data_IF_697883639878
#
_entry.id   IF_697883639878
#
_cell.length_a   1.000
_cell.length_b   1.000
_cell.length_c   1.000
_cell.angle_alpha   90.00
_cell.angle_beta   90.00
_cell.angle_gamma   90.00
#
_symmetry.space_group_name_H-M   'P 1'
#
loop_
_entity.id
_entity.type
_entity.pdbx_description
1 polymer ?
#
# COMPACT_ATOMS: atom_id res chain seq x y z
N UNK A 1 -10.42 5.41 -49.05
CA UNK A 1 -8.89 5.40 -49.24
C UNK A 1 -7.81 5.00 -48.54
N UNK A 2 -6.88 4.95 -49.09
CA UNK A 2 -5.95 3.72 -48.64
C UNK A 2 -4.63 4.67 -47.99
N UNK A 3 -4.27 3.55 -46.54
CA UNK A 3 -2.59 3.78 -46.40
C UNK A 3 -2.58 3.81 -44.79
N UNK A 4 -1.78 2.84 -44.24
CA UNK A 4 -0.55 2.44 -44.56
C UNK A 4 -0.07 0.91 -43.55
N UNK A 5 -0.40 -0.16 -43.63
CA UNK A 5 0.48 -0.98 -42.63
C UNK A 5 1.66 -1.12 -42.42
N UNK A 6 2.16 -1.25 -41.43
CA UNK A 6 3.19 -1.69 -41.21
C UNK A 6 3.63 -2.95 -40.51
N UNK A 7 4.11 -4.05 -40.67
CA UNK A 7 4.29 -5.39 -40.38
C UNK A 7 5.50 -5.70 -40.10
N UNK A 8 5.77 -6.19 -38.69
CA UNK A 8 7.09 -6.91 -38.36
C UNK A 8 7.01 -8.16 -38.51
N UNK A 9 7.86 -8.70 -38.63
CA UNK A 9 8.17 -10.22 -39.02
C UNK A 9 9.58 -10.86 -37.73
N UNK A 10 9.40 -11.51 -36.95
CA UNK A 10 9.94 -11.99 -35.96
C UNK A 10 11.09 -13.32 -36.77
N UNK A 11 12.42 -13.05 -36.73
CA UNK A 11 13.35 -13.66 -36.81
C UNK A 11 13.69 -15.53 -36.06
N UNK A 12 13.25 -16.14 -37.49
CA UNK A 12 13.86 -17.70 -36.63
C UNK A 12 15.29 -18.16 -36.57
N UNK A 13 14.85 -19.10 -35.49
CA UNK A 13 16.28 -20.18 -35.30
C UNK A 13 17.34 -20.52 -36.12
N UNK A 14 18.34 -20.38 -35.60
CA UNK A 14 19.60 -22.10 -36.44
C UNK A 14 20.10 -22.65 -34.96
N UNK A 15 19.89 -23.82 -35.57
CA UNK A 15 21.01 -25.01 -34.53
C UNK A 15 21.13 -25.61 -35.51
N UNK A 16 21.87 -26.58 -35.81
CA UNK A 16 23.22 -26.85 -35.13
C UNK A 16 24.73 -27.39 -35.92
N UNK A 17 25.67 -27.42 -35.56
CA UNK A 17 27.02 -28.39 -36.13
C UNK A 17 27.71 -29.31 -34.65
N UNK A 18 27.72 -30.72 -35.26
CA UNK A 18 28.57 -31.50 -34.55
C UNK A 18 30.06 -31.85 -34.78
N UNK A 19 30.55 -32.27 -33.36
CA UNK A 19 31.44 -33.25 -33.13
C UNK A 19 31.82 -33.79 -32.00
N UNK A 20 31.61 -34.86 -31.62
CA UNK A 20 32.46 -36.35 -31.47
C UNK A 20 33.56 -35.84 -30.57
N UNK A 21 34.18 -36.98 -29.31
CA UNK A 21 33.82 -38.41 -28.94
C UNK A 21 34.74 -38.27 -27.67
N UNK A 22 34.07 -38.95 -26.83
CA UNK A 22 34.83 -40.26 -25.73
C UNK A 22 34.67 -40.35 -24.68
N UNK A 23 33.98 -41.90 -24.48
CA UNK A 23 33.26 -42.37 -23.27
C UNK A 23 34.83 -42.19 -22.18
N UNK A 24 34.50 -42.40 -20.75
CA UNK A 24 34.96 -43.66 -20.11
C UNK A 24 34.01 -43.22 -18.88
N UNK A 25 33.62 -44.38 -17.77
CA UNK A 25 33.36 -44.47 -16.76
C UNK A 25 33.92 -44.38 -15.84
N UNK A 26 33.83 -43.81 -14.54
CA UNK A 26 34.18 -44.16 -13.53
C UNK A 26 33.30 -43.88 -12.10
N UNK A 27 33.18 -45.08 -11.43
CA UNK A 27 32.29 -45.24 -10.14
C UNK A 27 33.36 -44.17 -8.70
N UNK A 28 32.40 -43.48 -8.26
CA UNK A 28 32.27 -43.75 -6.62
C UNK A 28 32.00 -42.96 -5.50
N UNK A 29 30.79 -43.32 -4.99
CA UNK A 29 30.32 -42.62 -4.03
C UNK A 29 31.46 -43.49 -3.06
N UNK A 30 30.42 -42.97 -1.39
CA UNK A 30 30.84 -41.56 -0.37
C UNK A 30 31.85 -42.19 0.85
N UNK A 31 32.68 -41.61 1.25
CA UNK A 31 32.80 -41.60 2.97
C UNK A 31 32.80 -40.36 3.45
N UNK A 32 33.29 -40.47 5.08
CA UNK A 32 32.65 -39.44 5.79
C UNK A 32 33.96 -38.60 7.11
N UNK A 33 33.78 -37.61 7.52
CA UNK A 33 34.08 -37.86 9.06
C UNK A 33 33.64 -37.03 10.10
N UNK A 34 32.95 -37.54 11.24
CA UNK A 34 32.40 -37.15 12.05
C UNK A 34 33.75 -36.55 12.89
N UNK A 35 33.70 -35.59 13.86
CA UNK A 35 34.18 -35.47 15.37
C UNK A 35 33.22 -34.30 15.89
N UNK A 36 32.72 -35.47 17.00
CA UNK A 36 31.97 -34.26 18.64
C UNK A 36 33.66 -34.29 19.56
N UNK A 37 33.70 -33.46 20.40
CA UNK A 37 34.21 -33.48 21.36
C UNK A 37 33.23 -32.07 21.95
N UNK A 38 32.74 -32.79 23.39
CA UNK A 38 32.07 -31.97 24.29
C UNK A 38 32.77 -31.96 25.46
N UNK A 39 32.60 -31.08 25.86
CA UNK A 39 32.66 -30.41 27.65
C UNK A 39 34.29 -29.90 28.36
N UNK A 40 33.96 -28.60 29.32
CA UNK A 40 32.47 -28.62 30.22
C UNK A 40 33.12 -27.21 30.28
N UNK A 41 31.18 -26.66 30.92
CA UNK A 41 31.49 -25.50 31.66
C UNK A 41 32.45 -24.70 32.78
N UNK A 42 32.43 -23.59 32.30
CA UNK A 42 32.42 -22.41 34.22
C UNK A 42 31.62 -21.23 34.02
N UNK A 43 30.65 -20.91 34.72
CA UNK A 43 29.64 -20.61 35.50
C UNK A 43 30.68 -19.22 36.34
N UNK A 44 31.05 -18.11 36.37
CA UNK A 44 31.07 -17.23 37.14
C UNK A 44 29.73 -16.09 36.58
N UNK A 45 29.34 -15.10 37.98
CA UNK A 45 28.54 -14.33 37.64
C UNK A 45 29.08 -12.97 38.13
N UNK A 46 28.86 -12.06 37.04
CA UNK A 46 29.25 -10.47 37.85
C UNK A 46 27.85 -9.85 38.41
N UNK A 47 27.81 -9.83 40.04
CA UNK A 47 27.67 -9.34 40.85
C UNK A 47 27.57 -7.59 40.75
N UNK A 48 26.72 -7.09 40.97
CA UNK A 48 26.62 -5.09 40.37
C UNK A 48 26.90 -4.63 42.15
N UNK A 49 27.90 -3.04 42.00
CA UNK A 49 28.74 -2.42 43.03
C UNK A 49 27.31 -1.39 43.33
N UNK A 50 27.13 -1.16 44.44
CA UNK A 50 25.82 -0.07 44.64
C UNK A 50 25.98 1.33 44.57
N UNK A 51 24.87 2.30 44.88
CA UNK A 51 24.79 3.53 45.39
C UNK A 51 25.31 4.67 44.61
N UNK A 52 25.10 5.95 44.41
CA UNK A 52 24.73 6.63 44.72
C UNK A 52 23.45 7.68 45.03
N UNK A 53 22.55 8.15 45.62
CA UNK A 53 21.31 8.59 45.77
C UNK A 53 21.64 9.86 45.22
N UNK A 54 20.96 10.81 45.10
CA UNK A 54 20.54 11.91 45.35
C UNK A 54 19.03 12.75 45.21
N UNK A 55 19.21 12.87 46.66
CA UNK A 55 17.81 13.69 46.90
C UNK A 55 17.97 15.10 47.29
N UNK A 56 17.86 15.99 46.69
CA UNK A 56 17.14 17.09 46.70
C UNK A 56 15.98 18.25 46.46
N UNK A 57 15.18 18.33 46.84
CA UNK A 57 14.26 19.39 47.09
C UNK A 57 13.61 20.29 45.86
N UNK A 58 12.13 20.21 46.15
CA UNK A 58 11.05 21.12 45.21
C UNK A 58 12.36 22.64 45.55
N UNK A 59 11.81 23.47 44.72
CA UNK A 59 10.77 24.75 44.37
C UNK A 59 10.57 25.54 43.29
N UNK A 60 8.91 25.26 44.01
CA UNK A 60 8.04 26.43 42.48
C UNK A 60 8.56 27.62 42.92
N UNK A 61 9.19 28.73 42.09
CA UNK A 61 8.65 30.09 41.52
C UNK A 61 8.31 30.51 40.53
N UNK A 62 7.28 30.97 40.99
CA UNK A 62 6.17 31.89 39.68
C UNK A 62 7.24 33.17 39.79
N UNK A 63 7.05 33.99 38.52
CA UNK A 63 7.44 35.08 38.50
C UNK A 63 6.56 36.02 37.34
N UNK A 64 5.78 36.36 37.04
CA UNK A 64 5.25 37.11 36.17
C UNK A 64 5.94 38.69 36.26
N UNK A 65 6.29 39.31 35.29
CA UNK A 65 6.23 40.44 35.33
C UNK A 65 6.14 41.57 33.58
N UNK A 66 5.01 42.08 33.76
CA UNK A 66 4.37 42.72 32.15
C UNK A 66 5.39 43.92 31.88
N UNK A 67 5.83 43.81 30.68
CA UNK A 67 6.24 44.79 29.71
C UNK A 67 4.99 45.75 29.34
N UNK A 68 5.23 47.25 29.85
CA UNK A 68 4.17 47.90 29.54
C UNK A 68 5.03 49.16 28.13
N UNK A 69 3.95 48.58 27.33
CA UNK A 69 4.47 50.09 25.77
C UNK A 69 3.85 51.11 26.23
N UNK A 70 5.12 52.28 26.00
CA UNK A 70 5.40 53.22 26.17
C UNK A 70 4.82 53.79 24.68
N UNK A 71 4.11 54.64 24.63
CA UNK A 71 3.18 55.33 23.47
C UNK A 71 4.31 56.65 22.87
N UNK A 72 4.63 56.89 21.80
CA UNK A 72 5.49 58.05 21.65
C UNK A 72 5.12 58.98 19.94
N UNK A 73 4.51 59.92 19.76
CA UNK A 73 3.96 60.38 19.01
C UNK A 73 4.65 61.05 17.70
N UNK A 74 4.29 61.67 16.38
CA UNK A 74 5.51 61.94 15.69
C UNK A 74 5.90 63.23 14.91
N UNK A 75 7.13 62.95 14.15
CA UNK A 75 7.08 64.22 13.15
C UNK A 75 6.39 64.32 12.04
N UNK A 76 6.04 65.13 11.55
CA UNK A 76 5.76 65.85 9.95
C UNK A 76 6.69 66.47 8.91
N UNK A 77 6.33 66.27 7.93
CA UNK A 77 6.22 66.81 6.95
C UNK A 77 7.04 66.37 5.28
N UNK A 78 6.41 67.35 4.77
CA UNK A 78 6.51 66.71 3.20
C UNK A 78 7.06 66.61 2.32
N UNK A 79 7.20 66.00 1.12
CA UNK A 79 7.87 65.79 -0.48
C UNK A 79 6.96 65.03 -1.14
N UNK A 80 6.68 66.20 -2.23
CA UNK A 80 6.12 65.63 -3.15
C UNK A 80 7.08 65.54 -4.25
N UNK A 81 6.53 65.31 -5.31
CA UNK A 81 6.40 64.55 -7.31
C UNK A 81 7.92 63.73 -6.75
N UNK A 82 7.67 62.57 -8.48
CA UNK A 82 6.48 62.45 -9.63
C UNK A 82 6.67 60.91 -10.19
N UNK A 83 6.03 60.30 -10.76
CA UNK A 83 5.93 58.98 -10.84
C UNK A 83 6.70 58.53 -12.26
N UNK A 84 7.18 57.39 -12.20
CA UNK A 84 7.68 56.37 -13.61
C UNK A 84 7.30 55.14 -13.34
N UNK A 85 6.14 54.75 -14.63
CA UNK A 85 5.91 53.50 -15.32
C UNK A 85 5.21 52.39 -14.29
N UNK A 86 3.97 52.25 -14.26
CA UNK A 86 3.03 50.80 -14.02
C UNK A 86 3.18 50.48 -15.39
N UNK A 87 4.25 49.31 -15.19
CA UNK A 87 4.04 48.20 -15.85
C UNK A 87 3.14 46.77 -15.16
N UNK A 88 2.01 46.89 -15.05
CA UNK A 88 1.51 45.94 -15.21
C UNK A 88 1.71 44.30 -15.10
N UNK A 89 2.48 44.21 -14.19
CA UNK A 89 2.53 42.51 -14.49
C UNK A 89 1.22 42.19 -13.66
N UNK A 90 0.36 41.67 -13.58
CA UNK A 90 -0.53 41.03 -12.71
C UNK A 90 0.28 39.72 -12.18
N UNK A 91 0.27 39.92 -11.01
CA UNK A 91 0.92 38.71 -10.37
C UNK A 91 -0.58 38.69 -9.62
N UNK A 92 -1.05 37.41 -10.18
CA UNK A 92 -1.98 36.26 -9.81
C UNK A 92 -1.08 35.98 -8.75
N UNK A 93 -0.99 36.88 -7.47
CA UNK A 93 -1.24 36.06 -6.37
C UNK A 93 -2.26 34.88 -6.27
N UNK A 94 -1.96 34.13 -6.47
CA UNK A 94 -2.70 32.80 -6.44
C UNK A 94 -2.34 32.06 -5.02
N UNK A 95 -3.49 32.74 -4.43
CA UNK A 95 -3.45 32.29 -2.48
C UNK A 95 -3.76 30.79 -2.58
N UNK A 96 -2.41 30.23 -2.81
CA UNK A 96 -2.05 28.89 -2.72
C UNK A 96 -2.48 28.42 -1.16
N UNK A 97 -4.08 28.24 -0.41
CA UNK A 97 -4.73 28.17 0.42
C UNK A 97 -3.79 26.12 0.75
N UNK A 98 -3.03 26.01 0.87
CA UNK A 98 -1.83 25.15 1.50
C UNK A 98 -2.08 24.20 2.21
N UNK A 99 -3.95 24.25 2.16
CA UNK A 99 -4.56 23.10 3.48
C UNK A 99 -3.83 21.71 2.77
N UNK A 100 -3.63 20.92 3.55
CA UNK A 100 -3.16 19.41 2.93
C UNK A 100 -4.59 18.97 2.54
N UNK A 101 -4.53 18.33 1.62
CA UNK A 101 -6.32 17.63 1.31
C UNK A 101 -6.78 16.74 2.27
N UNK A 102 -7.83 16.84 2.65
CA UNK A 102 -8.23 15.21 3.48
C UNK A 102 -9.56 15.23 2.85
N UNK A 103 -9.18 14.34 3.16
CA UNK A 103 -10.46 13.58 2.22
C UNK A 103 -11.07 12.20 3.13
N UNK A 104 -12.35 12.07 3.59
CA UNK A 104 -13.03 10.82 4.05
C UNK A 104 -12.41 9.84 3.75
N UNK A 105 -12.82 9.36 2.56
CA UNK A 105 -12.65 7.70 2.33
C UNK A 105 -11.65 7.69 1.21
N UNK A 106 -11.14 6.84 0.53
CA UNK A 106 -10.34 6.47 -0.48
C UNK A 106 -10.72 6.79 -1.80
N UNK A 107 -11.83 6.77 -2.31
CA UNK A 107 -12.78 6.98 -2.93
C UNK A 107 -12.53 8.76 -3.81
N UNK A 108 -13.29 9.06 -2.23
CA UNK A 108 -12.92 10.94 -2.35
C UNK A 108 -11.54 11.38 -2.94
N UNK A 109 -10.55 10.60 -2.15
CA UNK A 109 -9.11 10.78 -2.14
C UNK A 109 -8.65 10.84 -3.68
N UNK A 110 -8.97 9.44 -4.49
CA UNK A 110 -8.63 9.38 -5.74
C UNK A 110 -9.80 10.17 -6.72
N UNK A 111 -11.05 10.71 -6.59
CA UNK A 111 -11.41 11.81 -6.82
C UNK A 111 -10.73 13.19 -7.24
N UNK A 112 -10.97 13.66 -5.78
CA UNK A 112 -10.08 14.73 -5.66
C UNK A 112 -8.83 15.49 -5.99
N UNK A 113 -7.70 14.17 -5.78
CA UNK A 113 -6.51 13.94 -6.67
C UNK A 113 -6.41 14.16 -7.94
N UNK A 114 -7.10 13.59 -8.62
CA UNK A 114 -7.38 13.31 -9.88
C UNK A 114 -7.95 14.98 -10.65
N UNK A 115 -9.03 15.03 -10.06
CA UNK A 115 -9.61 16.50 -10.19
C UNK A 115 -8.17 17.39 -10.33
N UNK A 116 -7.24 17.79 -9.12
CA UNK A 116 -6.35 18.47 -8.80
C UNK A 116 -4.92 18.45 -9.61
N UNK A 117 -4.94 17.17 -10.49
CA UNK A 117 -4.07 16.19 -11.44
C UNK A 117 -4.45 16.83 -12.64
N UNK A 118 -5.79 16.89 -13.23
CA UNK A 118 -6.24 17.60 -14.33
C UNK A 118 -6.29 19.15 -14.26
N UNK A 119 -5.85 19.83 -13.08
CA UNK A 119 -6.22 21.01 -12.92
C UNK A 119 -5.01 21.78 -13.26
N UNK A 120 -3.85 21.40 -12.34
CA UNK A 120 -2.39 22.01 -12.06
C UNK A 120 -1.27 20.92 -12.39
N UNK A 121 -1.76 20.07 -13.05
CA UNK A 121 -0.35 18.90 -13.32
C UNK A 121 -0.08 19.29 -14.68
N UNK A 122 1.36 18.96 -14.83
CA UNK A 122 2.38 18.80 -16.09
C UNK A 122 2.75 17.91 -16.57
N UNK A 123 2.79 17.84 -17.69
CA UNK A 123 3.01 16.76 -18.41
C UNK A 123 4.72 16.62 -18.73
N UNK A 124 5.13 15.31 -18.07
CA UNK A 124 6.33 14.67 -17.73
C UNK A 124 6.25 13.01 -18.21
N UNK A 125 7.96 12.95 -19.31
CA UNK A 125 8.13 11.46 -19.70
C UNK A 125 8.34 10.83 -18.58
N UNK A 126 8.14 9.75 -18.33
CA UNK A 126 8.92 9.02 -17.96
C UNK A 126 9.61 7.32 -18.31
N UNK A 127 9.78 6.42 -18.20
CA UNK A 127 10.19 4.86 -18.80
C UNK A 127 9.45 4.31 -19.15
N UNK A 128 8.01 4.40 -18.48
CA UNK A 128 6.89 3.89 -18.93
C UNK A 128 5.97 4.41 -19.35
N UNK A 129 6.38 5.76 -20.46
CA UNK A 129 5.56 6.44 -21.38
C UNK A 129 5.19 7.96 -20.53
N UNK A 130 4.33 8.76 -21.27
CA UNK A 130 4.28 9.81 -20.84
C UNK A 130 3.12 9.91 -19.84
N UNK A 131 3.29 10.99 -18.89
CA UNK A 131 1.94 11.21 -17.26
C UNK A 131 2.14 12.59 -17.48
N UNK A 132 0.54 13.07 -16.81
CA UNK A 132 0.37 14.18 -15.97
C UNK A 132 0.76 14.23 -14.87
N UNK A 133 1.82 14.62 -14.28
CA UNK A 133 2.50 14.54 -13.13
C UNK A 133 2.25 16.27 -12.20
N UNK A 134 1.69 16.34 -10.80
CA UNK A 134 2.16 17.08 -9.54
C UNK A 134 2.89 16.47 -8.78
N UNK A 135 4.22 17.27 -8.47
CA UNK A 135 5.48 17.20 -7.51
C UNK A 135 4.92 17.69 -5.97
N UNK A 136 5.22 16.20 -5.39
CA UNK A 136 5.45 16.80 -3.98
C UNK A 136 3.97 16.91 -3.18
N UNK A 137 2.66 15.95 -3.84
CA UNK A 137 1.75 16.16 -3.11
C UNK A 137 1.81 15.42 -1.92
N UNK A 138 1.05 16.11 -0.13
CA UNK A 138 -0.02 14.90 0.35
C UNK A 138 -1.07 14.99 0.49
N UNK A 139 -1.66 13.67 0.88
CA UNK A 139 -3.62 14.25 0.73
C UNK A 139 -3.67 13.03 2.31
N UNK A 140 -4.66 13.15 2.52
CA UNK A 140 -4.98 12.53 4.33
C UNK A 140 -6.58 11.82 4.08
N UNK A 141 -6.35 10.47 4.37
CA UNK A 141 -7.63 9.72 4.28
C UNK A 141 -8.25 10.05 5.94
N UNK A 142 -9.15 10.03 5.94
CA UNK A 142 -9.72 10.10 7.64
C UNK A 142 -10.35 9.44 8.34
N UNK A 143 -11.41 8.03 7.08
CA UNK A 143 -11.61 6.60 7.25
C UNK A 143 -10.89 5.98 6.42
N UNK A 144 -9.95 5.36 6.89
CA UNK A 144 -8.91 4.20 5.99
C UNK A 144 -9.80 2.79 5.70
N UNK A 145 -10.55 2.75 7.08
CA UNK A 145 -11.48 1.75 6.98
C UNK A 145 -12.26 1.60 5.69
N UNK A 146 -12.82 2.24 5.47
CA UNK A 146 -13.73 2.85 4.16
C UNK A 146 -13.27 2.59 3.21
N UNK A 147 -12.28 2.04 2.70
CA UNK A 147 -11.89 1.42 1.90
C UNK A 147 -11.81 1.02 0.03
N UNK A 148 -13.08 0.34 0.06
CA UNK A 148 -13.54 0.05 -1.24
C UNK A 148 -13.83 1.05 -1.67
N UNK A 149 -13.06 1.01 -2.90
CA UNK A 149 -13.81 1.77 -4.08
C UNK A 149 -15.39 1.69 -4.71
N UNK A 150 -15.94 2.34 -5.15
CA UNK A 150 -17.41 2.44 -5.87
C UNK A 150 -17.67 3.43 -6.65
N UNK A 151 -16.56 4.31 -7.22
CA UNK A 151 -16.14 5.30 -8.75
C UNK A 151 -17.12 3.85 -9.51
N UNK A 152 -18.20 4.51 -10.18
CA UNK A 152 -18.43 3.78 -11.31
C UNK A 152 -17.27 4.22 -12.66
N UNK A 153 -16.74 3.01 -13.04
CA UNK A 153 -16.13 3.35 -14.38
C UNK A 153 -14.31 3.41 -14.50
N UNK A 154 -14.21 3.57 -13.01
CA UNK A 154 -13.01 3.37 -12.38
C UNK A 154 -12.86 1.62 -12.88
N UNK A 155 -13.38 0.81 -12.50
CA UNK A 155 -13.33 -0.42 -12.75
C UNK A 155 -12.70 -1.33 -11.79
N UNK A 156 -12.14 -1.12 -10.39
CA UNK A 156 -11.42 -1.15 -9.55
C UNK A 156 -11.90 -3.07 -9.46
N UNK A 157 -10.53 -4.04 -8.69
CA UNK A 157 -10.93 -5.40 -8.66
C UNK A 157 -10.92 -5.30 -6.78
N UNK A 158 -11.85 -5.21 -6.31
CA UNK A 158 -11.40 -6.03 -4.43
C UNK A 158 -11.36 -6.95 -4.16
N UNK A 159 -11.06 -8.12 -5.30
CA UNK A 159 -10.71 -9.46 -5.36
C UNK A 159 -9.47 -9.52 -5.02
N UNK A 160 -8.42 -8.87 -6.06
CA UNK A 160 -7.52 -8.58 -6.74
C UNK A 160 -6.76 -7.73 -5.34
N UNK A 161 -7.39 -6.85 -5.05
CA UNK A 161 -6.72 -6.04 -3.89
C UNK A 161 -6.80 -6.84 -2.65
N UNK A 162 -7.63 -7.80 -2.35
CA UNK A 162 -7.81 -8.84 -0.95
C UNK A 162 -6.67 -9.68 -1.13
N UNK A 163 -6.49 -10.48 -2.21
CA UNK A 163 -5.31 -11.49 -2.77
C UNK A 163 -4.20 -10.24 -2.35
N UNK A 164 -3.78 -9.56 -3.21
CA UNK A 164 -2.69 -9.39 -2.90
C UNK A 164 -2.09 -8.85 -1.72
N UNK A 165 -3.22 -7.86 -0.87
CA UNK A 165 -3.09 -7.34 0.82
C UNK A 165 -2.79 -8.77 1.79
N UNK A 166 -3.13 -9.94 1.04
CA UNK A 166 -3.20 -10.73 2.23
C UNK A 166 -1.94 -11.46 1.51
N UNK A 167 -1.85 -11.64 0.64
CA UNK A 167 -0.13 -12.61 -0.19
C UNK A 167 0.64 -11.10 0.69
N UNK A 168 1.28 -9.78 0.26
CA UNK A 168 1.99 -8.79 0.58
C UNK A 168 2.52 -9.30 2.25
N UNK A 169 0.87 -8.98 2.98
CA UNK A 169 1.10 -9.76 4.86
C UNK A 169 1.61 -10.96 5.00
N UNK A 170 1.28 -12.32 4.06
CA UNK A 170 2.04 -13.37 4.01
C UNK A 170 3.60 -12.93 3.99
N UNK A 171 4.29 -12.14 3.89
CA UNK A 171 5.37 -12.20 3.36
C UNK A 171 5.72 -12.62 1.85
N UNK A 172 4.77 -12.66 1.45
CA UNK A 172 5.43 -13.95 -0.07
C UNK A 172 5.91 -12.77 -1.03
N UNK A 173 6.54 -13.25 -1.84
CA UNK A 173 6.79 -12.66 -3.49
C UNK A 173 6.61 -13.76 -4.25
N UNK A 174 5.72 -14.62 -4.73
CA UNK A 174 5.70 -15.91 -5.65
C UNK A 174 4.50 -14.88 -6.27
N UNK A 175 4.73 -15.29 -8.07
CA UNK A 175 3.97 -14.81 -8.64
C UNK A 175 2.66 -15.96 -9.11
N UNK A 176 3.42 -17.18 -9.01
CA UNK A 176 2.15 -18.29 -9.03
C UNK A 176 0.90 -17.96 -8.43
N UNK A 177 1.00 -17.90 -6.61
CA UNK A 177 -0.07 -17.43 -6.39
C UNK A 177 -1.38 -16.32 -7.00
N UNK A 178 0.21 -14.62 -7.44
CA UNK A 178 -0.87 -13.78 -7.45
C UNK A 178 -1.19 -13.33 -9.12
N UNK A 179 -0.89 -13.81 -10.42
CA UNK A 179 -0.84 -13.88 -11.76
C UNK A 179 -2.46 -14.26 -11.56
N UNK A 180 -2.95 -15.00 -10.67
CA UNK A 180 -4.94 -15.51 -11.64
C UNK A 180 -5.52 -14.49 -10.72
N UNK A 181 -5.09 -13.50 -10.16
CA UNK A 181 -5.72 -12.62 -9.38
C UNK A 181 -5.35 -10.94 -10.59
N UNK A 182 -4.14 -11.07 -10.76
CA UNK A 182 -3.37 -10.18 -11.63
C UNK A 182 -2.56 -10.61 -12.37
N UNK A 183 -3.53 -10.41 -13.63
CA UNK A 183 -2.53 -11.23 -15.06
C UNK A 183 -1.20 -10.36 -15.61
N UNK A 184 -1.46 -9.39 -15.21
CA UNK A 184 -0.10 -8.33 -15.73
C UNK A 184 1.50 -8.27 -14.79
N UNK A 185 0.72 -9.20 -13.83
CA UNK A 185 2.11 -9.16 -12.61
C UNK A 185 2.82 -9.95 -13.18
N UNK A 186 3.41 -10.74 -13.72
CA UNK A 186 4.86 -11.55 -14.58
C UNK A 186 5.32 -10.24 -15.60
N UNK A 187 4.85 -9.24 -15.95
CA UNK A 187 5.51 -8.61 -16.90
C UNK A 187 6.34 -7.84 -15.69
N UNK A 188 6.34 -7.42 -14.46
CA UNK A 188 7.25 -6.74 -13.44
C UNK A 188 7.92 -8.05 -12.93
N UNK A 189 8.06 -9.01 -13.30
CA UNK A 189 9.39 -9.99 -12.85
C UNK A 189 10.93 -10.22 -13.80
N UNK A 190 11.56 -9.93 -13.32
CA UNK A 190 12.95 -10.75 -13.53
C UNK A 190 13.50 -11.49 -13.39
N UNK A 191 12.57 -12.62 -13.11
CA UNK A 191 13.05 -13.94 -13.59
C UNK A 191 11.94 -14.95 -14.34
N UNK A 192 11.23 -14.17 -15.22
CA UNK A 192 10.93 -14.81 -16.15
C UNK A 192 9.13 -15.15 -15.65
N UNK A 193 8.58 -14.37 -14.35
CA UNK A 193 7.25 -14.43 -14.19
C UNK A 193 7.27 -15.50 -12.58
N UNK A 194 8.28 -15.61 -12.14
CA UNK A 194 8.83 -16.32 -11.05
C UNK A 194 8.34 -16.11 -9.44
N UNK A 195 8.80 -14.49 -9.53
CA UNK A 195 9.03 -14.00 -8.14
C UNK A 195 8.97 -12.31 -8.87
N UNK A 196 7.88 -11.34 -7.59
CA UNK A 196 8.12 -9.74 -7.98
C UNK A 196 8.58 -9.53 -6.87
N UNK A 197 10.27 -9.03 -7.40
CA UNK A 197 11.18 -8.53 -6.62
C UNK A 197 10.93 -7.41 -5.94
N UNK A 198 9.50 -6.54 -6.70
CA UNK A 198 9.32 -5.37 -5.79
C UNK A 198 8.25 -5.39 -4.97
N UNK A 199 8.16 -6.37 -5.11
CA UNK A 199 6.69 -7.13 -3.92
C UNK A 199 7.12 -6.72 -2.48
N UNK A 200 5.92 -5.97 -1.64
CA UNK A 200 6.34 -5.52 -0.42
C UNK A 200 6.37 -6.38 0.69
N UNK A 201 6.16 -8.24 0.35
CA UNK A 201 5.86 -9.10 1.53
C UNK A 201 7.25 -9.27 2.06
N UNK A 202 8.46 -9.44 1.15
CA UNK A 202 9.49 -10.63 1.96
C UNK A 202 10.41 -8.53 2.83
N UNK A 203 9.92 -7.39 2.27
CA UNK A 203 10.45 -6.26 2.31
C UNK A 203 9.71 -6.16 4.01
N UNK A 204 8.10 -6.20 4.19
CA UNK A 204 7.73 -6.27 5.72
C UNK A 204 8.18 -7.16 6.38
N UNK A 205 8.05 -8.57 6.00
CA UNK A 205 8.13 -9.67 6.79
C UNK A 205 9.09 -10.21 7.28
N UNK A 206 10.26 -10.03 6.41
CA UNK A 206 11.57 -10.69 6.43
C UNK A 206 13.12 -10.41 5.38
N UNK A 207 13.20 -8.96 6.13
CA UNK A 207 14.46 -8.18 4.91
C UNK A 207 15.18 -8.36 5.91
N UNK A 208 16.34 -9.45 5.55
CA UNK A 208 17.47 -10.39 6.08
C UNK A 208 17.55 -10.22 7.19
N UNK A 209 16.38 -11.13 7.77
CA UNK A 209 16.05 -11.79 8.97
C UNK A 209 15.17 -11.24 9.76
N UNK A 210 15.03 -9.65 9.61
CA UNK A 210 14.09 -8.65 10.42
C UNK A 210 12.38 -8.87 9.43
N UNK A 211 11.54 -9.00 10.47
CA UNK A 211 10.44 -8.68 9.97
C UNK A 211 10.09 -7.20 11.33
N UNK A 212 9.55 -6.17 9.83
CA UNK A 212 9.48 -4.84 10.17
C UNK A 212 7.95 -4.43 11.06
N UNK A 213 7.10 -5.30 11.06
CA UNK A 213 5.73 -5.35 11.58
C UNK A 213 5.66 -5.40 12.70
N UNK A 214 5.97 -6.71 13.17
CA UNK A 214 6.62 -7.46 14.37
C UNK A 214 7.03 -6.09 15.28
N UNK A 215 8.75 -5.99 14.48
CA UNK A 215 9.37 -4.49 15.43
C UNK A 215 8.88 -3.50 15.52
N UNK A 216 7.40 -2.85 14.65
CA UNK A 216 7.48 -1.90 14.96
C UNK A 216 5.74 -2.30 15.74
N UNK A 217 5.69 -3.16 16.24
CA UNK A 217 4.55 -3.20 17.15
C UNK A 217 5.23 -3.08 18.62
N UNK A 218 6.08 -3.82 18.53
CA UNK A 218 6.97 -4.16 19.71
C UNK A 218 7.35 -3.12 20.18
N UNK A 219 7.84 -1.55 19.36
CA UNK A 219 8.31 -0.43 19.63
C UNK A 219 6.86 0.54 20.19
N UNK A 220 6.34 0.58 19.11
CA UNK A 220 4.78 0.96 19.54
C UNK A 220 4.29 0.83 21.06
N UNK A 221 3.80 -0.69 21.58
CA UNK A 221 4.02 -1.47 22.57
C UNK A 221 4.34 -1.03 23.66
N UNK A 222 6.19 -0.86 23.93
CA UNK A 222 6.80 -0.31 24.65
C UNK A 222 6.39 0.98 24.96
N UNK A 223 6.24 1.90 23.53
CA UNK A 223 6.82 3.29 24.19
C UNK A 223 5.64 4.01 23.11
N UNK A 224 4.98 4.18 22.98
CA UNK A 224 2.91 4.83 22.07
C UNK A 224 4.14 5.85 21.76
N UNK A 225 4.39 6.66 21.89
CA UNK A 225 5.13 7.80 21.68
C UNK A 225 5.80 7.76 21.06
N UNK A 226 6.75 6.74 20.71
CA UNK A 226 7.71 6.41 20.21
C UNK A 226 7.64 7.01 18.83
N UNK A 227 9.00 7.67 17.85
CA UNK A 227 8.52 8.25 16.75
C UNK A 227 9.63 7.21 15.60
N UNK A 228 9.96 6.13 16.54
CA UNK A 228 10.63 4.85 15.15
C UNK A 228 10.25 3.81 14.92
N UNK A 229 8.81 4.05 14.77
CA UNK A 229 7.62 2.96 14.46
C UNK A 229 7.71 2.67 13.05
N UNK A 230 8.89 2.68 12.36
CA UNK A 230 8.99 3.36 10.99
C UNK A 230 9.61 1.82 10.07
N UNK A 231 9.03 1.29 9.04
CA UNK A 231 9.04 0.46 7.90
C UNK A 231 9.26 0.73 7.04
N UNK A 232 10.79 0.20 6.39
CA UNK A 232 11.35 0.71 5.03
C UNK A 232 11.56 -0.48 4.20
N UNK A 233 10.52 0.29 2.42
CA UNK A 233 10.40 -0.87 1.40
C UNK A 233 11.09 -0.32 0.22
N UNK A 234 12.02 0.75 0.10
CA UNK A 234 12.88 1.13 -0.94
C UNK A 234 14.40 0.22 -0.25
N UNK A 235 15.02 -0.40 -0.89
CA UNK A 235 16.30 -0.76 -0.51
C UNK A 235 17.35 -0.84 -1.70
N UNK A 236 18.36 0.12 -0.60
CA UNK A 236 19.50 0.62 -1.77
C UNK A 236 20.21 -0.31 -2.62
N UNK A 237 20.17 -1.49 -1.17
CA UNK A 237 21.10 -2.95 -1.63
C UNK A 237 20.46 -3.04 -3.35
N UNK A 238 19.42 -3.56 -3.39
CA UNK A 238 18.44 -3.84 -4.17
C UNK A 238 17.97 -3.18 -5.55
N UNK A 239 17.24 -2.22 -5.21
CA UNK A 239 16.36 -1.13 -6.18
C UNK A 239 17.56 -0.10 -7.17
N UNK A 240 18.86 0.47 -6.78
CA UNK A 240 19.39 1.38 -7.61
C UNK A 240 20.06 -0.12 -8.73
N UNK A 241 19.37 -0.79 -8.91
CA UNK A 241 19.99 -1.53 -10.07
C UNK A 241 19.10 -2.13 -11.32
N UNK A 242 19.25 -2.44 -11.90
CA UNK A 242 18.49 -2.89 -12.97
C UNK A 242 17.57 -3.87 -13.28
N UNK A 243 15.78 -3.49 -12.92
CA UNK A 243 14.85 -4.26 -12.88
C UNK A 243 14.02 -3.99 -13.11
N UNK A 244 12.56 -4.61 -14.25
CA UNK A 244 11.31 -5.04 -14.05
C UNK A 244 10.48 -3.70 -14.00
N UNK A 245 10.89 -4.28 -12.17
CA UNK A 245 10.00 -3.22 -11.30
C UNK A 245 10.73 -3.21 -9.83
N UNK A 246 10.33 -1.54 -9.45
CA UNK A 246 11.06 -1.24 -8.08
C UNK A 246 10.09 -0.45 -7.66
N UNK A 247 9.69 -0.82 -6.17
CA UNK A 247 8.70 -0.46 -5.21
C UNK A 247 8.84 1.03 -5.09
N UNK A 248 7.92 1.65 -5.04
CA UNK A 248 6.77 2.94 -5.15
C UNK A 248 6.89 3.46 -4.31
N UNK A 249 6.41 2.89 -3.13
CA UNK A 249 6.45 3.25 -1.73
C UNK A 249 7.99 3.14 -0.81
N UNK A 250 8.49 4.05 -0.73
CA UNK A 250 9.69 4.53 0.78
C UNK A 250 9.67 3.56 1.78
N UNK A 251 8.71 4.30 3.04
CA UNK A 251 8.59 4.05 4.26
C UNK A 251 7.14 3.90 4.70
N UNK A 252 6.64 3.40 5.60
CA UNK A 252 5.50 3.14 6.32
C UNK A 252 6.08 3.82 7.82
N UNK A 253 5.17 4.93 8.51
CA UNK A 253 5.39 5.46 9.39
C UNK A 253 4.25 5.40 10.83
N UNK A 254 4.23 4.60 11.27
CA UNK A 254 3.16 4.84 12.59
C UNK A 254 3.55 5.60 13.75
N UNK A 255 1.90 6.26 13.98
CA UNK A 255 2.52 7.60 15.09
C UNK A 255 0.95 7.12 15.91
N UNK A 256 1.28 6.80 17.29
CA UNK A 256 0.58 7.07 18.03
C UNK A 256 -0.44 8.71 18.58
N UNK A 257 -1.54 9.30 18.29
CA UNK A 257 -1.89 10.29 18.73
C UNK A 257 -3.18 10.04 19.40
N UNK A 258 -3.34 10.79 20.76
CA UNK A 258 -4.72 10.91 21.38
C UNK A 258 -5.45 9.55 21.54
N UNK A 259 -5.01 8.29 21.59
CA UNK A 259 -5.48 7.03 21.34
C UNK A 259 -6.02 6.88 20.13
N UNK A 260 -5.48 7.08 19.03
CA UNK A 260 -5.32 6.86 17.86
C UNK A 260 -4.11 6.00 17.09
N UNK A 261 -4.38 5.22 15.90
CA UNK A 261 -2.52 5.29 15.51
C UNK A 261 -2.92 5.70 13.79
N UNK A 262 -2.25 6.62 13.62
CA UNK A 262 -1.68 6.96 12.46
C UNK A 262 -0.68 6.56 11.33
N UNK A 263 -0.96 6.21 10.46
CA UNK A 263 -0.08 5.94 9.31
C UNK A 263 0.36 6.75 8.03
N UNK A 264 1.62 7.03 8.42
CA UNK A 264 2.34 8.34 7.09
C UNK A 264 2.82 7.08 6.23
N UNK A 265 2.06 7.13 4.80
CA UNK A 265 3.28 6.41 3.33
C UNK A 265 4.06 7.68 3.04
N UNK A 266 5.23 7.36 2.87
CA UNK A 266 6.22 8.30 1.90
C UNK A 266 6.32 7.14 0.49
N UNK A 267 6.01 7.78 -0.14
CA UNK A 267 6.06 7.57 -1.98
C UNK A 267 6.98 8.21 -3.08
N UNK A 268 7.66 7.49 -3.42
CA UNK A 268 9.10 8.44 -4.47
C UNK A 268 7.85 8.70 -6.06
N UNK A 269 7.01 7.66 -5.82
CA UNK A 269 6.32 7.90 -7.10
C UNK A 269 4.77 7.28 -7.06
N UNK A 270 3.85 7.84 -7.20
CA UNK A 270 2.51 6.92 -7.14
C UNK A 270 1.88 7.30 -8.12
N UNK A 271 1.06 6.32 -9.10
CA UNK A 271 0.60 5.91 -9.90
C UNK A 271 -0.97 6.39 -9.51
N UNK A 272 -1.26 7.29 -9.88
CA UNK A 272 -3.17 7.63 -8.92
C UNK A 272 -4.03 6.45 -9.68
N UNK A 273 -3.97 6.27 -10.60
CA UNK A 273 -4.93 5.53 -11.34
C UNK A 273 -5.36 4.12 -10.54
N UNK A 274 -3.57 2.98 -11.24
CA UNK A 274 -3.46 1.75 -10.05
C UNK A 274 -2.84 1.77 -8.97
N UNK A 275 -1.52 2.42 -8.65
CA UNK A 275 -0.99 2.04 -7.66
C UNK A 275 -1.66 2.45 -6.52
N UNK A 276 -1.95 4.28 -6.40
CA UNK A 276 -2.87 4.20 -5.26
C UNK A 276 -4.14 4.14 -5.07
N UNK A 277 -4.52 4.21 -6.00
CA UNK A 277 -6.55 3.77 -5.82
C UNK A 277 -6.57 2.04 -5.97
N UNK A 278 -5.91 1.09 -6.65
CA UNK A 278 -6.43 0.02 -6.65
C UNK A 278 -5.73 -0.87 -5.30
N UNK A 279 -4.15 -0.80 -5.04
CA UNK A 279 -3.83 -1.37 -3.98
C UNK A 279 -3.16 -0.75 -2.85
N UNK A 280 -2.26 0.78 -3.20
CA UNK A 280 -1.91 1.08 -2.11
C UNK A 280 -2.47 1.54 -0.39
N UNK A 281 -3.22 2.28 -0.97
CA UNK A 281 -4.31 3.12 -0.18
C UNK A 281 -5.27 1.71 0.51
N UNK A 282 -5.50 0.77 -0.29
CA UNK A 282 -6.17 -0.36 0.32
C UNK A 282 -5.38 -1.42 1.25
N UNK A 283 -3.78 -1.96 0.76
CA UNK A 283 -3.57 -2.49 1.99
C UNK A 283 -2.78 -2.08 3.23
N UNK A 284 -2.22 -0.88 2.82
CA UNK A 284 -2.26 -0.06 4.21
C UNK A 284 -3.05 0.51 5.15
N UNK A 285 -4.46 0.57 4.60
CA UNK A 285 -5.54 0.58 5.59
C UNK A 285 -5.93 -0.66 5.96
N UNK A 286 -5.62 -1.59 5.36
CA UNK A 286 -5.82 -3.09 6.17
C UNK A 286 -4.75 -3.25 7.33
N UNK A 287 -3.32 -2.78 6.81
CA UNK A 287 -2.16 -2.67 7.84
C UNK A 287 -2.36 -2.08 9.32
N UNK A 288 -2.96 -0.54 8.87
CA UNK A 288 -3.05 0.11 9.88
C UNK A 288 -4.53 -0.17 11.10
N UNK A 289 -5.59 -0.86 10.05
CA UNK A 289 -6.24 -1.56 11.11
C UNK A 289 -5.47 -2.81 11.69
N UNK A 290 -5.03 -3.79 11.40
CA UNK A 290 -4.18 -4.39 12.28
C UNK A 290 -3.55 -4.06 13.12
N UNK A 291 -2.87 -2.90 12.99
CA UNK A 291 -1.78 -2.96 13.84
C UNK A 291 -2.66 -2.39 14.70
N UNK A 292 -3.82 -1.21 14.60
CA UNK A 292 -4.53 -0.93 15.68
C UNK A 292 -5.16 -1.92 16.79
N UNK A 293 -5.33 -2.44 15.93
CA UNK A 293 -5.87 -4.27 16.74
C UNK A 293 -4.99 -4.62 18.07
N UNK A 294 -3.51 -4.89 17.14
CA UNK A 294 -2.52 -5.35 18.43
C UNK A 294 -1.90 -4.01 19.11
N UNK A 295 -2.37 -3.07 19.22
CA UNK A 295 -1.80 -2.50 20.37
C UNK A 295 -3.04 -1.94 20.84
N UNK A 296 -4.69 -2.31 20.86
CA UNK A 296 -5.29 -1.72 21.18
C UNK A 296 -6.00 -0.15 21.30
N UNK A 297 -5.63 0.43 19.60
CA UNK A 297 -6.27 1.57 19.85
C UNK A 297 -6.84 1.53 18.38
N UNK A 298 -7.58 3.02 18.79
CA UNK A 298 -8.78 3.43 17.76
C UNK A 298 -7.29 3.55 15.90
N UNK A 299 -8.47 3.36 14.94
CA UNK A 299 -7.97 3.43 13.90
C UNK A 299 -7.50 5.16 13.73
N UNK A 300 -6.75 5.75 13.42
CA UNK A 300 -6.81 7.30 12.81
C UNK A 300 -6.19 7.27 11.53
N UNK A 301 -6.19 8.25 11.13
CA UNK A 301 -5.56 8.60 9.50
C UNK A 301 -4.37 8.13 8.42
N UNK A 302 -4.89 7.63 7.64
CA UNK A 302 -3.84 7.13 6.44
C UNK A 302 -3.78 8.35 5.58
N UNK A 303 -2.25 9.05 5.73
CA UNK A 303 -1.18 10.10 4.93
C UNK A 303 -1.04 9.87 4.28
N UNK A 304 -0.51 9.62 2.83
CA UNK A 304 0.54 9.40 1.63
C UNK A 304 0.92 11.04 1.42
N UNK A 305 2.19 11.23 1.21
CA UNK A 305 3.22 11.93 1.15
C UNK A 305 3.75 11.56 -0.33
N UNK A 306 3.91 12.08 -1.44
CA UNK A 306 4.24 11.52 -2.45
C UNK A 306 4.92 12.26 -3.15
N UNK A 307 6.31 12.19 -3.88
CA UNK A 307 7.07 13.29 -4.28
C UNK A 307 6.89 13.11 -5.95
N UNK A 308 5.80 12.33 -6.64
CA UNK A 308 5.50 12.40 -7.95
C UNK A 308 4.61 11.60 -8.00
N UNK A 309 3.59 12.43 -7.96
CA UNK A 309 1.79 11.75 -7.96
C UNK A 309 1.49 12.41 -9.33
N UNK A 310 0.90 10.81 -10.49
CA UNK A 310 0.77 10.67 -11.85
C UNK A 310 -0.12 10.33 -12.45
N UNK A 311 -0.84 10.11 -13.49
CA UNK A 311 -1.84 9.29 -14.03
C UNK A 311 -0.52 9.04 -15.36
N UNK A 312 -0.86 8.00 -15.98
CA UNK A 312 -0.17 7.67 -17.39
C UNK A 312 -0.99 8.24 -18.41
N UNK A 313 -0.60 8.59 -19.25
CA UNK A 313 -1.34 9.52 -20.78
C UNK A 313 -2.99 8.44 -21.18
N UNK A 314 -2.39 6.73 -21.11
CA UNK A 314 -3.13 5.75 -21.73
C UNK A 314 -4.06 5.62 -20.55
N UNK A 315 -4.53 6.23 -19.61
CA UNK A 315 -5.71 6.36 -18.68
C UNK A 315 -6.41 8.06 -18.38
N UNK A 316 -6.03 8.80 -19.35
CA UNK A 316 -6.35 10.02 -18.80
C UNK A 316 -7.87 10.47 -19.69
N UNK A 317 -7.99 9.76 -20.94
CA UNK A 317 -9.55 9.67 -21.43
C UNK A 317 -10.57 9.39 -20.49
N UNK A 318 -10.19 7.79 -19.79
CA UNK A 318 -11.31 7.16 -19.30
C UNK A 318 -11.57 7.90 -17.45
N UNK A 319 -10.27 8.76 -17.44
CA UNK A 319 -10.02 9.24 -16.10
C UNK A 319 -10.67 11.10 -15.94
N UNK A 320 -11.10 11.40 -17.65
CA UNK A 320 -11.87 12.62 -18.02
C UNK A 320 -13.20 11.76 -17.84
N UNK A 321 -14.02 10.97 -18.67
CA UNK A 321 -14.87 10.92 -18.88
C UNK A 321 -15.40 9.89 -17.01
N UNK A 322 -14.53 9.91 -16.27
CA UNK A 322 -15.06 9.35 -15.31
C UNK A 322 -15.16 10.49 -14.00
N UNK A 323 -14.68 11.70 -14.38
CA UNK A 323 -14.87 12.88 -13.90
C UNK A 323 -15.34 13.42 -14.17
N UNK A 324 -16.29 13.62 -15.13
CA UNK A 324 -17.39 13.96 -16.29
C UNK A 324 -18.91 13.46 -15.55
N UNK A 325 -18.45 12.32 -14.87
CA UNK A 325 -19.81 11.62 -14.35
C UNK A 325 -19.47 11.68 -12.87
N UNK A 326 -18.71 12.37 -12.26
CA UNK A 326 -18.67 11.99 -10.80
C UNK A 326 -19.50 12.88 -10.31
N UNK A 327 -20.16 13.99 -10.79
CA UNK A 327 -20.86 15.22 -10.14
C UNK A 327 -21.93 14.44 -10.18
N UNK A 328 -22.43 13.31 -10.52
CA UNK A 328 -24.05 12.54 -11.02
C UNK A 328 -23.49 11.25 -9.84
N UNK A 329 -22.60 11.10 -9.41
CA UNK A 329 -22.69 10.41 -8.38
C UNK A 329 -22.77 10.10 -6.79
N UNK A 330 -23.69 10.07 -6.47
CA UNK A 330 -24.25 9.96 -5.08
C UNK A 330 -23.56 10.34 -3.77
N UNK A 331 -24.67 10.46 -2.73
CA UNK A 331 -24.68 10.88 -1.35
C UNK A 331 -24.28 9.48 -0.61
N UNK A 332 -23.13 9.02 -0.16
CA UNK A 332 -22.57 8.08 1.02
C UNK A 332 -23.15 6.80 1.09
N UNK A 333 -22.98 5.55 0.99
CA UNK A 333 -23.30 4.43 2.17
C UNK A 333 -22.15 3.56 2.18
N UNK A 334 -21.44 3.15 3.09
CA UNK A 334 -20.82 2.06 3.27
C UNK A 334 -19.61 1.95 4.81
N UNK A 335 -20.09 1.88 6.22
CA UNK A 335 -19.18 1.66 7.58
C UNK A 335 -18.57 0.53 6.64
N UNK A 336 -17.40 0.78 6.93
CA UNK A 336 -16.46 -0.99 7.17
C UNK A 336 -17.53 -1.45 7.86
N UNK A 337 -18.01 -2.74 7.81
CA UNK A 337 -18.57 -3.17 8.78
C UNK A 337 -17.75 -4.90 9.28
N UNK A 338 -16.89 -5.17 8.99
CA UNK A 338 -15.92 -5.93 9.03
C UNK A 338 -14.73 -5.11 9.94
N UNK A 339 -14.27 -5.47 10.87
CA UNK A 339 -13.32 -4.74 11.76
C UNK A 339 -12.37 -6.42 12.15
N UNK A 340 -11.04 -5.64 11.98
CA UNK A 340 -9.99 -7.28 11.94
C UNK A 340 -10.30 -7.20 13.56
N UNK A 341 -10.38 -8.56 14.37
CA UNK A 341 -10.10 -8.92 15.28
C UNK A 341 -9.59 -9.97 15.89
N UNK A 342 -8.44 -10.48 15.20
CA UNK A 342 -7.52 -11.59 15.43
C UNK A 342 -6.13 -10.99 16.75
N UNK A 343 -6.45 -11.77 17.62
CA UNK A 343 -5.18 -11.08 18.73
C UNK A 343 -3.32 -11.21 17.97
N UNK A 344 -2.52 -10.36 18.08
CA UNK A 344 -0.97 -10.80 17.48
C UNK A 344 -0.78 -12.13 17.67
N UNK A 345 -0.61 -13.36 19.04
CA UNK A 345 -0.90 -14.36 19.18
C UNK A 345 -0.75 -15.33 18.65
N UNK A 346 -2.21 -14.90 17.69
CA UNK A 346 -2.68 -16.02 16.66
C UNK A 346 -2.52 -15.23 14.91
N UNK A 347 -2.35 -14.10 15.14
CA UNK A 347 -2.17 -13.84 13.90
C UNK A 347 -1.33 -14.07 12.44
N UNK A 348 -0.23 -14.75 12.78
CA UNK A 348 0.65 -15.44 12.02
C UNK A 348 -0.29 -17.18 11.60
N UNK A 349 -0.77 -17.51 12.52
CA UNK A 349 -1.73 -18.92 12.52
C UNK A 349 -2.86 -18.54 11.53
N UNK A 350 -4.04 -17.24 12.30
CA UNK A 350 -4.95 -17.62 11.09
C UNK A 350 -4.37 -16.70 10.25
N UNK A 351 -3.25 -15.94 9.71
CA UNK A 351 -2.86 -15.77 8.20
C UNK A 351 -2.65 -16.90 7.06
N UNK A 352 -1.95 -17.56 7.65
CA UNK A 352 -1.44 -19.33 7.20
C UNK A 352 -2.55 -20.10 6.88
N UNK A 353 -3.91 -20.17 7.81
CA UNK A 353 -5.03 -20.26 7.51
C UNK A 353 -5.96 -20.31 6.41
N UNK A 354 -5.97 -18.81 6.41
CA UNK A 354 -6.54 -17.74 5.52
C UNK A 354 -5.62 -18.97 4.15
N UNK A 355 -4.21 -18.19 4.06
CA UNK A 355 -3.72 -18.61 2.71
C UNK A 355 -3.90 -20.47 2.19
N UNK A 356 -3.70 -20.90 2.86
CA UNK A 356 -4.64 -22.23 2.96
C UNK A 356 -6.21 -22.42 2.12
N UNK A 357 -7.04 -21.86 2.35
CA UNK A 357 -8.54 -21.76 2.32
C UNK A 357 -8.26 -21.07 0.94
N UNK A 358 -7.80 -19.87 0.68
CA UNK A 358 -7.58 -19.52 -0.28
C UNK A 358 -6.77 -20.59 -1.70
N UNK A 359 -5.83 -21.40 -1.37
CA UNK A 359 -5.54 -21.88 -2.08
C UNK A 359 -6.08 -22.95 -2.52
N UNK A 360 -7.00 -23.84 -1.70
CA UNK A 360 -7.78 -24.65 -1.85
C UNK A 360 -9.18 -24.44 -2.73
N UNK A 361 -9.42 -22.89 -2.41
CA UNK A 361 -10.61 -22.57 -3.45
C UNK A 361 -10.63 -21.82 -4.73
N UNK A 362 -8.93 -21.62 -4.68
CA UNK A 362 -8.43 -21.67 -6.39
C UNK A 362 -8.15 -22.98 -6.92
N UNK A 363 -8.08 -23.38 -6.33
CA UNK A 363 -7.95 -25.31 -6.57
C UNK A 363 -8.82 -26.04 -7.02
N UNK A 364 -10.06 -25.19 -6.63
CA UNK A 364 -11.44 -25.36 -7.02
C UNK A 364 -12.53 -26.36 -6.06
N UNK A 365 -12.09 -26.35 -4.59
CA UNK A 365 -12.84 -26.63 -3.33
C UNK A 365 -14.45 -25.67 -3.46
N UNK A 366 -15.07 -25.83 -2.60
CA UNK A 366 -15.99 -25.07 -2.73
C UNK A 366 -16.30 -24.70 -1.02
N UNK A 367 -16.27 -23.69 -1.19
CA UNK A 367 -16.00 -22.90 0.52
C UNK A 367 -17.59 -23.41 1.85
N UNK A 368 -18.33 -23.62 1.16
CA UNK A 368 -19.73 -24.45 1.84
C UNK A 368 -19.28 -26.09 2.34
N UNK A 369 -18.39 -26.60 1.86
CA UNK A 369 -18.20 -28.01 2.20
C UNK A 369 -16.18 -27.65 3.11
N UNK A 370 -16.20 -26.45 3.80
CA UNK A 370 -14.99 -25.93 4.30
C UNK A 370 -15.46 -25.85 5.64
N UNK A 371 -14.41 -26.02 6.70
CA UNK A 371 -14.56 -25.11 8.15
C UNK A 371 -13.44 -24.13 7.98
N UNK A 372 -14.36 -22.63 8.47
CA UNK A 372 -13.23 -21.70 9.02
C UNK A 372 -12.52 -22.02 10.07
N UNK A 373 -11.03 -21.93 10.45
CA UNK A 373 -10.54 -22.11 10.99
C UNK A 373 -10.31 -21.10 12.19
N UNK A 374 -10.86 -19.82 11.55
CA UNK A 374 -10.13 -18.59 12.25
C UNK A 374 -12.00 -17.58 12.49
N UNK A 375 -12.09 -16.95 13.05
CA UNK A 375 -14.00 -16.15 13.24
C UNK A 375 -13.54 -14.62 13.19
N UNK A 376 -12.21 -14.31 12.74
CA UNK A 376 -12.38 -13.23 12.66
C UNK A 376 -13.37 -12.20 11.51
N UNK A 377 -13.85 -11.18 11.78
CA UNK A 377 -15.13 -11.03 10.81
C UNK A 377 -14.48 -10.52 9.54
N UNK A 378 -13.31 -10.08 9.59
CA UNK A 378 -12.75 -9.64 8.10
C UNK A 378 -11.85 -10.55 7.44
N UNK A 379 -11.06 -11.67 7.80
CA UNK A 379 -10.76 -12.63 7.55
C UNK A 379 -11.93 -13.41 6.78
N UNK A 380 -12.91 -13.57 7.91
CA UNK A 380 -14.11 -14.31 7.95
C UNK A 380 -14.70 -13.72 5.78
N UNK A 381 -14.81 -11.97 5.80
CA UNK A 381 -15.58 -11.43 4.53
C UNK A 381 -14.56 -11.99 3.57
N UNK A 382 -13.06 -11.70 3.33
CA UNK A 382 -12.68 -10.98 2.88
C UNK A 382 -12.43 -12.85 1.66
N UNK A 383 -12.28 -14.14 3.06
CA UNK A 383 -12.50 -15.26 2.25
C UNK A 383 -13.52 -15.98 1.60
N UNK A 384 -14.84 -15.09 1.89
CA UNK A 384 -15.37 -15.23 1.21
C UNK A 384 -15.66 -14.92 -0.04
N UNK A 385 -15.48 -13.17 -0.38
CA UNK A 385 -15.06 -12.82 -0.99
C UNK A 385 -13.76 -13.63 -1.75
N UNK A 386 -12.84 -14.55 -1.81
CA UNK A 386 -12.05 -15.22 -2.81
C UNK A 386 -12.88 -16.04 -3.34
N UNK A 387 -13.82 -16.63 -2.29
CA UNK A 387 -14.58 -17.78 -3.09
C UNK A 387 -16.18 -17.10 -3.86
N UNK A 388 -16.32 -15.91 -3.88
CA UNK A 388 -17.24 -16.02 -5.07
C UNK A 388 -16.21 -15.26 -6.10
N UNK A 389 -15.10 -14.62 -6.10
CA UNK A 389 -14.01 -14.59 -7.24
C UNK A 389 -13.70 -16.07 -7.58
N UNK A 390 -13.62 -16.52 -7.05
CA UNK A 390 -13.76 -18.58 -7.86
C UNK A 390 -14.37 -18.74 -8.44
N UNK A 391 -15.59 -19.21 -7.93
CA UNK A 391 -16.97 -18.98 -8.64
C UNK A 391 -17.13 -18.42 -9.81
N UNK A 392 -16.80 -17.61 -9.68
CA UNK A 392 -17.30 -16.17 -10.79
C UNK A 392 -16.41 -16.70 -12.04
N UNK A 393 -15.06 -16.78 -11.87
CA UNK A 393 -13.69 -17.36 -12.87
C UNK A 393 -14.38 -18.81 -13.49
N UNK A 394 -14.92 -19.44 -12.62
CA UNK A 394 -15.43 -20.50 -13.17
C UNK A 394 -16.88 -21.09 -13.76
N UNK A 395 -17.23 -19.70 -13.76
CA UNK A 395 -18.02 -19.32 -14.93
C UNK A 395 -20.14 -19.45 -14.28
N UNK A 396 -19.79 -19.18 -12.57
CA UNK A 396 -21.17 -19.06 -12.24
C UNK A 396 -21.85 -17.76 -12.42
N UNK A 397 -23.27 -17.75 -13.47
CA UNK A 397 -23.79 -16.69 -12.99
C UNK A 397 -24.15 -15.41 -12.37
N UNK A 398 -24.29 -14.25 -12.27
CA UNK A 398 -24.67 -13.38 -11.26
C UNK A 398 -25.83 -13.88 -9.99
N UNK A 399 -26.87 -14.93 -10.80
CA UNK A 399 -27.94 -15.46 -10.35
C UNK A 399 -27.30 -16.62 -8.81
N UNK A 400 -26.51 -17.36 -9.54
CA UNK A 400 -25.83 -17.95 -8.72
C UNK A 400 -24.95 -18.04 -7.74
N UNK A 401 -24.32 -16.82 -7.99
CA UNK A 401 -23.09 -16.04 -7.16
C UNK A 401 -24.27 -15.03 -6.02
N UNK A 402 -25.67 -14.51 -6.35
CA UNK A 402 -26.58 -14.00 -5.26
C UNK A 402 -26.47 -14.07 -4.07
N UNK A 403 -26.70 -15.77 -3.44
CA UNK A 403 -26.35 -15.88 -1.83
C UNK A 403 -25.13 -15.87 -1.18
N UNK A 404 -23.86 -15.94 -2.42
CA UNK A 404 -22.57 -15.76 -1.64
C UNK A 404 -22.34 -14.18 -1.35
N UNK A 405 -22.94 -13.10 -2.70
CA UNK A 405 -22.90 -11.96 -2.18
C UNK A 405 -23.67 -11.49 -1.01
N UNK A 406 -24.77 -12.11 -0.73
CA UNK A 406 -25.76 -11.49 0.37
C UNK A 406 -24.99 -11.82 1.35
N UNK A 407 -23.94 -13.14 1.51
CA UNK A 407 -23.43 -13.87 2.55
C UNK A 407 -22.04 -12.83 3.17
N UNK A 408 -21.66 -11.80 2.19
CA UNK A 408 -21.16 -10.37 2.64
C UNK A 408 -21.90 -9.32 3.34
N UNK A 409 -22.96 -9.68 3.67
CA UNK A 409 -23.88 -8.45 4.45
C UNK A 409 -24.03 -7.11 3.81
N UNK A 410 -24.62 -6.09 4.27
CA UNK A 410 -24.81 -4.96 3.68
C UNK A 410 -23.31 -3.93 3.50
N UNK A 411 -22.46 -3.94 3.19
CA UNK A 411 -21.27 -3.61 3.51
C UNK A 411 -20.86 -2.71 1.73
N UNK A 412 -19.36 -1.85 1.97
CA UNK A 412 -19.19 -1.25 0.81
C UNK A 412 -18.06 -2.61 0.04
N UNK A 413 -17.81 -3.46 0.40
CA UNK A 413 -17.48 -4.72 -0.22
C UNK A 413 -18.08 -5.64 -1.01
N UNK A 414 -19.35 -5.66 -0.43
CA UNK A 414 -20.60 -6.10 -1.39
C UNK A 414 -20.90 -5.52 -2.40
N UNK A 415 -20.80 -3.95 -2.04
CA UNK A 415 -20.86 -2.99 -3.57
C UNK A 415 -19.80 -3.40 -4.37
N UNK A 416 -18.99 -3.44 -4.20
CA UNK A 416 -17.23 -3.28 -4.66
C UNK A 416 -18.16 -4.81 -5.55
N UNK A 417 -17.85 -6.09 -4.57
CA UNK A 417 -17.87 -7.22 -5.15
C UNK A 417 -18.37 -7.63 -6.25
N UNK A 418 -20.37 -7.10 -6.15
CA UNK A 418 -21.25 -7.06 -6.81
C UNK A 418 -20.97 -5.87 -8.52
N UNK A 419 -20.58 -5.28 -8.18
CA UNK A 419 -20.41 -3.90 -9.84
C UNK A 419 -19.06 -4.73 -10.99
N UNK A 420 -18.32 -5.46 -9.67
CA UNK A 420 -17.10 -6.03 -10.67
C UNK A 420 -17.77 -7.48 -10.96
N UNK A 421 -18.64 -8.52 -10.67
CA UNK A 421 -19.29 -9.54 -11.42
C UNK A 421 -19.82 -9.19 -11.98
N UNK A 422 -20.67 -7.93 -12.05
CA UNK A 422 -21.79 -7.74 -13.41
C UNK A 422 -21.21 -7.45 -14.10
N UNK A 423 -19.63 -7.20 -14.39
CA UNK A 423 -19.27 -6.39 -15.91
C UNK A 423 -19.15 -7.68 -16.83
N UNK A 424 -19.33 -6.83 -18.17
CA UNK A 424 -19.25 -7.92 -19.18
C UNK A 424 -17.88 -8.63 -19.84
N UNK A 425 -16.94 -8.32 -19.26
CA UNK A 425 -15.73 -8.58 -19.53
C UNK A 425 -14.72 -8.74 -17.99
N UNK A 426 -15.31 -8.70 -16.83
CA UNK A 426 -14.83 -9.05 -15.39
C UNK A 426 -14.17 -10.38 -15.88
N UNK A 427 -14.71 -10.93 -16.60
CA UNK A 427 -13.83 -12.43 -16.45
C UNK A 427 -12.60 -13.05 -17.40
N UNK A 428 -12.46 -11.34 -18.12
CA UNK A 428 -11.41 -11.48 -18.63
C UNK A 428 -9.97 -11.05 -17.69
N UNK A 429 -10.22 -10.20 -16.63
CA UNK A 429 -9.94 -9.49 -15.81
C UNK A 429 -8.79 -10.25 -14.90
#
# INVERSE_FOLDING_TARGET
>A
MAGTAASYRPLASRRPRSETSSTASGLRSPHPSSSSLTGPTKTTPTTPTPFSTVTTSSRRRTRTSPCTCRRASPPTSRNRLSPCCATSTSSSTRSRDHLMPRFRTIDAAFLGMLARLFADGETVNSRNGATTELAAQTLTIERPTERFLHTPGRNNNPFAAIAETMWVLAGHNDLAYLTPYLKRAPDYSDDGGTTWRAGYGPRLRNWNGVDQIAQARSLLHASPNSRRAVMSLFDPERDFQNSADVPCNNWLHFLVRNGHLDLNVVARSTDIWFGFSAINAFEWSVLLEMMARWLQLEVGTLTFFTSSLHLYAQHEDRARELLSRASDTSEYIGKSTFEYDTDWEDAVTAHEQWMDLEHRLRAGADLDNLTLPFRDPMLVAYIRAIDIFWAFKRGATLEELEPRLASLGDSDLTFAAREFVSRPRARDH
#
